data_IF_193336589584
#
_entry.id   IF_193336589584
#
_cell.length_a   1.000
_cell.length_b   1.000
_cell.length_c   1.000
_cell.angle_alpha   90.00
_cell.angle_beta   90.00
_cell.angle_gamma   90.00
#
_symmetry.space_group_name_H-M   'P 1'
#
loop_
_entity.id
_entity.type
_entity.pdbx_description
1 polymer ?
#
# COMPACT_ATOMS: atom_id res chain seq x y z
N UNK A 1 16.03 53.13 -45.74
CA UNK A 1 14.83 53.16 -45.59
C UNK A 1 14.34 52.42 -44.52
N UNK A 2 13.48 52.39 -44.11
CA UNK A 2 13.38 52.44 -42.05
C UNK A 2 12.69 51.19 -41.57
N UNK A 3 13.35 50.93 -40.59
CA UNK A 3 12.90 50.13 -39.41
C UNK A 3 11.75 50.77 -39.68
N UNK A 4 10.53 49.92 -38.03
CA UNK A 4 11.04 48.93 -36.89
C UNK A 4 10.20 48.10 -36.89
N UNK A 5 10.43 47.43 -35.89
CA UNK A 5 9.78 46.41 -34.65
C UNK A 5 8.59 46.10 -34.74
N UNK A 6 8.47 45.12 -33.74
CA UNK A 6 7.61 45.18 -32.67
C UNK A 6 7.06 43.65 -31.53
N UNK A 7 7.99 44.07 -30.29
CA UNK A 7 7.65 42.79 -29.23
C UNK A 7 6.02 43.10 -28.57
N UNK A 8 5.40 42.65 -28.04
CA UNK A 8 4.02 42.65 -27.26
C UNK A 8 3.90 41.67 -26.18
N UNK A 9 4.23 42.28 -25.22
CA UNK A 9 3.96 41.76 -23.85
C UNK A 9 2.39 42.56 -24.08
N UNK A 10 1.15 42.30 -22.89
CA UNK A 10 0.69 42.68 -22.39
C UNK A 10 -1.13 42.92 -23.06
N UNK A 11 -2.16 42.12 -22.72
CA UNK A 11 -3.06 42.28 -22.60
C UNK A 11 -4.21 41.59 -21.46
N UNK A 12 -3.64 42.27 -20.89
CA UNK A 12 -5.08 42.30 -19.05
C UNK A 12 -6.60 43.53 -19.37
N UNK A 13 -7.24 42.57 -18.83
CA UNK A 13 -8.38 42.83 -18.67
C UNK A 13 -9.77 43.22 -19.68
N UNK A 14 -10.69 42.92 -18.94
CA UNK A 14 -11.97 43.00 -19.82
C UNK A 14 -13.41 41.89 -19.60
N UNK A 15 -13.65 41.71 -18.27
CA UNK A 15 -15.04 42.29 -17.56
C UNK A 15 -16.30 42.31 -18.69
N UNK A 16 -17.14 41.17 -18.12
CA UNK A 16 -18.49 40.82 -18.72
C UNK A 16 -19.28 39.65 -18.83
N UNK A 17 -19.96 40.10 -17.66
CA UNK A 17 -21.22 39.29 -17.10
C UNK A 17 -22.47 40.16 -17.27
N UNK A 18 -23.71 39.98 -17.45
CA UNK A 18 -24.77 38.53 -17.29
C UNK A 18 -25.58 38.06 -18.08
N UNK A 19 -26.03 37.07 -18.24
CA UNK A 19 -27.70 36.82 -18.54
C UNK A 19 -27.96 35.19 -18.31
N UNK A 20 -29.23 35.05 -17.83
CA UNK A 20 -29.31 33.92 -16.75
C UNK A 20 -30.23 32.85 -18.02
N UNK A 21 -30.82 31.74 -17.51
CA UNK A 21 -31.58 30.73 -18.29
C UNK A 21 -30.66 29.26 -19.25
N UNK A 22 -31.68 27.69 -18.99
CA UNK A 22 -32.32 27.53 -18.19
C UNK A 22 -31.64 25.68 -17.90
N UNK A 23 -32.97 25.58 -16.82
CA UNK A 23 -32.64 24.68 -15.64
C UNK A 23 -33.25 23.15 -16.40
N UNK A 24 -32.24 22.17 -16.29
CA UNK A 24 -32.35 20.74 -17.56
C UNK A 24 -31.70 19.49 -16.18
N UNK A 25 -32.65 19.25 -15.28
CA UNK A 25 -32.16 18.20 -14.33
C UNK A 25 -31.68 16.31 -15.04
N UNK A 26 -30.46 16.04 -15.46
CA UNK A 26 -30.30 15.26 -15.82
C UNK A 26 -29.67 14.19 -14.95
N UNK A 27 -29.69 12.64 -14.56
CA UNK A 27 -29.14 12.03 -13.75
C UNK A 27 -27.67 11.91 -13.79
N UNK A 28 -27.52 12.37 -12.80
CA UNK A 28 -25.16 12.10 -12.52
C UNK A 28 -24.69 10.97 -13.20
N UNK A 29 -24.31 10.60 -14.23
CA UNK A 29 -22.99 9.68 -13.97
C UNK A 29 -21.85 9.98 -12.71
N UNK A 30 -21.47 9.01 -12.08
CA UNK A 30 -20.22 9.07 -11.19
C UNK A 30 -19.19 8.99 -12.14
N UNK A 31 -18.33 9.80 -12.27
CA UNK A 31 -16.86 9.57 -12.47
C UNK A 31 -16.08 9.04 -11.74
N UNK A 32 -15.70 8.11 -12.32
CA UNK A 32 -15.25 6.49 -11.72
C UNK A 32 -13.69 7.24 -11.10
N UNK A 33 -13.25 7.19 -10.50
CA UNK A 33 -11.46 7.24 -10.01
C UNK A 33 -11.14 5.80 -9.80
N UNK A 34 -10.42 5.38 -10.21
CA UNK A 34 -9.51 4.20 -9.64
C UNK A 34 -9.42 3.95 -8.41
N UNK A 35 -10.41 2.59 -8.87
CA UNK A 35 -10.94 1.37 -7.44
C UNK A 35 -9.50 1.31 -6.77
N UNK A 36 -9.61 1.35 -5.52
CA UNK A 36 -8.12 0.72 -4.48
C UNK A 36 -8.37 -0.99 -4.80
N UNK A 37 -9.19 -1.70 -5.65
CA UNK A 37 -9.27 -3.17 -6.54
C UNK A 37 -8.63 -3.18 -7.48
N UNK A 38 -8.68 -2.03 -8.17
CA UNK A 38 -7.27 -1.77 -9.67
C UNK A 38 -5.98 -1.79 -9.16
N UNK A 39 -6.05 -1.45 -7.86
CA UNK A 39 -4.59 -0.65 -7.17
C UNK A 39 -3.53 -2.07 -6.48
N UNK A 40 -4.80 -2.92 -6.19
CA UNK A 40 -4.54 -4.65 -5.68
C UNK A 40 -4.09 -5.64 -6.60
N UNK A 41 -4.84 -5.07 -8.13
CA UNK A 41 -4.77 -6.17 -9.05
C UNK A 41 -3.51 -6.12 -9.66
N UNK A 42 -2.90 -4.86 -9.90
CA UNK A 42 -1.92 -4.53 -10.54
C UNK A 42 -0.23 -5.24 -9.39
N UNK A 43 -0.83 -4.56 -8.08
CA UNK A 43 0.08 -5.48 -6.93
C UNK A 43 0.63 -7.06 -7.27
N UNK A 44 -0.51 -7.61 -7.19
CA UNK A 44 -0.65 -9.37 -7.49
C UNK A 44 0.05 -9.38 -8.78
N UNK A 45 -0.30 -8.96 -9.83
CA UNK A 45 -0.09 -9.23 -11.23
C UNK A 45 2.12 -8.91 -11.49
N UNK A 46 2.30 -8.06 -10.23
CA UNK A 46 3.77 -7.66 -9.99
C UNK A 46 4.24 -8.71 -9.63
N UNK A 47 3.73 -8.63 -8.32
CA UNK A 47 4.15 -9.63 -7.50
C UNK A 47 4.23 -11.08 -8.16
N UNK A 48 3.49 -11.39 -8.82
CA UNK A 48 3.26 -12.73 -10.02
C UNK A 48 4.52 -12.81 -10.74
N UNK A 49 4.59 -11.88 -11.35
CA UNK A 49 5.43 -11.76 -12.58
C UNK A 49 7.11 -11.73 -11.89
N UNK A 50 7.28 -10.91 -10.73
CA UNK A 50 8.36 -11.01 -10.07
C UNK A 50 8.80 -12.47 -9.59
N UNK A 51 7.44 -13.21 -8.87
CA UNK A 51 7.61 -14.50 -8.18
C UNK A 51 8.50 -15.65 -9.94
N UNK A 52 7.49 -15.28 -10.99
CA UNK A 52 8.01 -16.39 -12.14
C UNK A 52 9.42 -15.94 -12.69
N UNK A 53 9.40 -14.53 -12.95
CA UNK A 53 10.72 -14.38 -12.94
C UNK A 53 12.12 -14.82 -11.86
N UNK A 54 11.62 -15.13 -10.28
CA UNK A 54 12.72 -15.52 -9.55
C UNK A 54 12.50 -17.09 -9.82
N UNK A 55 11.84 -17.80 -10.00
CA UNK A 55 11.58 -19.27 -10.63
C UNK A 55 12.11 -19.72 -11.20
N UNK A 56 12.24 -18.57 -12.32
CA UNK A 56 13.67 -19.05 -13.81
C UNK A 56 14.86 -18.85 -13.07
N UNK A 57 15.07 -18.19 -12.08
CA UNK A 57 16.35 -17.73 -11.86
C UNK A 57 17.60 -18.64 -11.01
N UNK A 58 16.40 -19.06 -9.96
CA UNK A 58 17.09 -19.87 -8.66
C UNK A 58 16.30 -21.42 -8.87
N UNK A 59 17.09 -22.20 -9.91
CA UNK A 59 16.39 -23.57 -9.23
C UNK A 59 17.19 -24.41 -7.91
N UNK A 60 17.43 -24.07 -7.07
CA UNK A 60 17.33 -24.88 -5.85
C UNK A 60 16.73 -24.94 -4.53
N UNK A 61 16.73 -26.28 -4.02
CA UNK A 61 16.11 -26.60 -2.77
C UNK A 61 16.22 -25.82 -2.02
N UNK A 62 14.93 -25.65 -0.76
CA UNK A 62 15.35 -25.12 0.52
C UNK A 62 15.14 -26.80 1.74
N UNK A 63 16.22 -26.85 2.67
CA UNK A 63 16.29 -27.83 3.30
C UNK A 63 15.41 -27.43 4.86
N UNK A 64 14.70 -28.44 5.35
CA UNK A 64 13.98 -28.04 6.48
C UNK A 64 14.40 -27.43 7.53
N UNK A 65 13.73 -26.82 8.68
CA UNK A 65 14.38 -26.15 9.51
C UNK A 65 14.55 -27.13 11.20
N UNK A 66 15.17 -26.55 11.56
CA UNK A 66 16.11 -27.03 12.77
C UNK A 66 15.20 -26.67 14.09
N UNK A 67 14.43 -26.75 14.52
CA UNK A 67 13.68 -26.25 16.06
C UNK A 67 15.00 -27.08 17.19
N UNK A 68 14.59 -25.70 18.47
CA UNK A 68 14.33 -25.71 19.45
C UNK A 68 15.17 -24.76 19.98
N UNK A 69 14.40 -23.59 21.32
CA UNK A 69 13.89 -24.49 22.22
C UNK A 69 14.20 -23.40 23.57
N UNK A 70 14.00 -22.63 24.36
CA UNK A 70 14.37 -22.18 25.76
C UNK A 70 12.61 -21.13 26.03
N UNK A 71 12.05 -21.96 26.65
CA UNK A 71 11.75 -20.99 27.63
C UNK A 71 12.38 -20.20 29.18
N UNK A 72 12.42 -19.00 28.90
CA UNK A 72 12.74 -18.64 29.91
C UNK A 72 12.47 -16.81 30.10
N UNK A 73 11.13 -16.57 31.01
CA UNK A 73 11.35 -14.76 31.22
C UNK A 73 9.22 -14.63 31.45
N UNK A 74 9.04 -15.03 32.63
CA UNK A 74 7.65 -14.59 33.16
C UNK A 74 7.77 -14.17 34.31
N UNK A 75 6.70 -13.00 34.83
CA UNK A 75 6.89 -11.95 35.93
C UNK A 75 7.95 -11.29 35.14
N UNK A 76 7.48 -9.70 35.38
CA UNK A 76 6.68 -9.07 36.49
C UNK A 76 5.65 -7.96 35.86
N UNK A 77 5.11 -7.73 35.68
CA UNK A 77 4.17 -6.43 35.16
C UNK A 77 3.14 -6.08 36.44
N UNK A 78 3.14 -5.12 37.22
CA UNK A 78 2.17 -4.78 38.37
C UNK A 78 2.56 -2.91 37.89
N UNK A 79 2.13 -2.75 36.81
CA UNK A 79 2.00 -1.32 36.91
C UNK A 79 0.98 -0.56 37.48
N UNK A 80 1.19 0.29 38.97
CA UNK A 80 -0.29 0.94 39.35
C UNK A 80 -0.83 2.12 38.43
N UNK A 81 -2.41 1.86 38.58
CA UNK A 81 -3.23 2.74 37.28
C UNK A 81 -2.84 4.46 38.10
N UNK A 82 -3.01 5.29 36.85
CA UNK A 82 -3.02 6.48 36.61
C UNK A 82 -3.48 7.24 37.47
N UNK A 83 -3.14 8.46 38.73
CA UNK A 83 -3.83 9.05 39.18
C UNK A 83 -5.15 9.62 38.39
N UNK A 84 -6.31 10.05 38.83
CA UNK A 84 -7.70 10.73 38.15
C UNK A 84 -7.06 12.00 38.02
N UNK A 85 -6.19 12.81 37.14
CA UNK A 85 -5.71 13.80 36.71
C UNK A 85 -6.28 14.20 35.16
N UNK A 86 -7.12 15.19 34.68
CA UNK A 86 -7.95 15.52 33.27
C UNK A 86 -6.92 16.03 32.51
N UNK A 87 -5.77 16.85 33.08
CA UNK A 87 -4.76 16.97 31.69
C UNK A 87 -4.22 16.28 31.52
N UNK A 88 -3.89 14.89 31.50
CA UNK A 88 -3.39 14.16 30.49
C UNK A 88 -3.92 13.55 29.38
N UNK A 89 -5.73 13.16 29.94
CA UNK A 89 -6.56 12.35 29.28
C UNK A 89 -6.40 13.02 28.20
N UNK A 90 -6.32 14.32 27.75
CA UNK A 90 -6.61 15.38 26.15
C UNK A 90 -5.52 15.28 25.72
N UNK A 91 -4.16 15.41 26.02
CA UNK A 91 -2.59 15.04 25.09
C UNK A 91 -2.78 13.06 24.88
N UNK A 92 -3.09 12.30 25.45
CA UNK A 92 -3.04 10.84 25.21
C UNK A 92 -4.17 10.86 23.94
N UNK A 93 -5.49 11.19 23.72
CA UNK A 93 -6.58 10.80 22.77
C UNK A 93 -6.31 11.41 21.60
N UNK A 94 -5.57 12.59 21.03
CA UNK A 94 -5.40 13.09 19.78
C UNK A 94 -4.52 12.59 18.81
N UNK A 95 -2.76 12.11 19.60
CA UNK A 95 -2.15 11.35 18.84
C UNK A 95 -2.00 10.32 18.90
N UNK A 96 -2.73 9.48 19.93
CA UNK A 96 -2.62 7.85 19.81
C UNK A 96 -4.10 7.63 18.94
N UNK A 97 -4.93 8.53 18.83
CA UNK A 97 -6.16 8.14 17.64
C UNK A 97 -5.79 7.83 16.47
N UNK A 98 -4.82 8.44 16.09
CA UNK A 98 -4.52 9.13 15.09
C UNK A 98 -3.09 7.21 14.30
N UNK A 99 -2.84 6.90 15.05
CA UNK A 99 -1.65 5.57 15.00
C UNK A 99 -3.10 4.83 15.64
N UNK A 100 -3.52 4.41 16.42
CA UNK A 100 -4.38 3.50 16.50
C UNK A 100 -5.78 2.94 15.72
N UNK A 101 -6.27 4.34 15.00
CA UNK A 101 -6.75 4.09 14.15
C UNK A 101 -6.45 3.29 12.62
N UNK A 102 -5.50 3.95 12.14
CA UNK A 102 -4.63 2.72 11.05
C UNK A 102 -3.69 1.68 11.59
N UNK A 103 -3.47 1.14 13.09
CA UNK A 103 -3.22 0.05 13.46
C UNK A 103 -3.81 -0.85 14.22
N UNK A 104 -5.52 -0.51 13.85
CA UNK A 104 -6.87 -1.58 14.30
C UNK A 104 -6.51 -3.22 13.73
N UNK A 105 -6.18 -4.20 14.17
CA UNK A 105 -6.11 -5.44 13.58
C UNK A 105 -7.53 -5.92 13.26
N UNK A 106 -7.98 -6.66 12.24
CA UNK A 106 -8.89 -7.30 12.05
C UNK A 106 -9.78 -8.00 13.23
N UNK A 107 -11.09 -7.60 13.80
CA UNK A 107 -11.38 -7.90 15.03
C UNK A 107 -11.82 -9.64 15.01
N UNK A 108 -10.77 -10.93 14.08
CA UNK A 108 -11.04 -12.41 14.29
C UNK A 108 -9.79 -12.62 15.02
N UNK A 109 -9.72 -13.43 16.31
CA UNK A 109 -8.47 -13.67 16.94
C UNK A 109 -7.63 -14.43 16.25
N UNK A 110 -6.97 -14.14 14.91
CA UNK A 110 -5.75 -14.43 14.99
C UNK A 110 -4.49 -13.68 15.79
N UNK A 111 -3.72 -14.49 16.52
CA UNK A 111 -2.35 -14.64 16.90
C UNK A 111 -1.91 -13.16 16.58
N UNK A 112 -1.34 -12.31 17.21
CA UNK A 112 -0.53 -10.91 17.16
C UNK A 112 0.68 -11.68 16.76
N UNK A 113 0.72 -11.52 15.12
CA UNK A 113 1.89 -11.97 14.68
C UNK A 113 2.85 -10.52 14.58
N UNK A 114 4.21 -11.20 15.65
CA UNK A 114 4.94 -10.29 16.10
C UNK A 114 5.61 -9.97 14.38
N UNK A 115 5.67 -8.73 13.85
CA UNK A 115 5.73 -7.70 12.93
C UNK A 115 6.98 -7.99 12.48
N UNK A 116 7.52 -8.76 11.35
CA UNK A 116 8.40 -9.72 11.29
C UNK A 116 9.44 -8.24 10.46
N UNK A 117 10.06 -7.48 11.22
CA UNK A 117 11.02 -6.34 10.98
C UNK A 117 12.10 -6.85 10.21
N UNK A 118 12.35 -7.88 10.13
CA UNK A 118 13.53 -8.71 9.34
C UNK A 118 13.25 -9.10 7.86
N UNK A 119 11.57 -9.14 7.35
CA UNK A 119 10.91 -8.84 6.32
C UNK A 119 10.61 -7.65 5.62
N UNK A 120 10.86 -6.57 6.37
CA UNK A 120 10.71 -4.93 6.18
C UNK A 120 12.15 -4.50 6.13
N UNK A 121 13.26 -5.02 6.81
CA UNK A 121 14.55 -4.57 6.64
C UNK A 121 15.07 -5.55 5.30
N UNK A 122 14.55 -6.45 5.02
CA UNK A 122 15.08 -7.17 3.54
C UNK A 122 14.29 -6.45 2.18
N UNK A 123 12.87 -5.44 1.99
CA UNK A 123 12.44 -5.49 1.55
C UNK A 123 12.65 -3.39 1.15
N UNK A 124 12.55 -2.76 2.23
CA UNK A 124 12.94 -1.24 2.39
C UNK A 124 13.39 -0.89 3.57
N UNK A 125 14.72 -1.19 3.49
CA UNK A 125 15.67 -0.34 4.57
C UNK A 125 15.10 1.42 5.29
N UNK A 126 14.73 1.79 4.31
CA UNK A 126 14.31 3.21 4.53
C UNK A 126 12.74 3.11 5.60
N UNK A 127 11.84 2.10 5.40
CA UNK A 127 10.79 2.26 6.04
C UNK A 127 10.87 1.55 7.11
N UNK A 128 11.70 0.77 6.79
CA UNK A 128 12.37 -0.19 8.76
C UNK A 128 12.95 0.81 9.75
N UNK A 129 13.81 1.72 9.13
CA UNK A 129 14.83 2.72 9.75
C UNK A 129 13.58 3.73 10.10
N UNK A 130 12.81 4.16 9.54
CA UNK A 130 11.78 5.70 10.21
C UNK A 130 10.58 4.19 11.12
N UNK A 131 10.42 3.28 10.90
CA UNK A 131 9.66 2.50 12.39
C UNK A 131 9.83 2.43 13.40
N UNK A 132 11.62 1.70 13.20
CA UNK A 132 12.60 1.88 14.09
C UNK A 132 12.50 3.19 15.24
N UNK A 133 12.81 3.86 14.25
CA UNK A 133 13.32 5.40 14.96
C UNK A 133 11.61 5.92 15.60
N UNK A 134 10.35 5.90 15.11
CA UNK A 134 9.32 6.01 15.80
C UNK A 134 9.03 5.16 16.70
N UNK A 135 9.35 3.77 16.99
CA UNK A 135 8.90 2.88 17.92
C UNK A 135 10.31 3.40 19.45
N UNK A 136 11.04 3.63 18.90
CA UNK A 136 12.22 4.02 20.06
C UNK A 136 11.92 5.42 20.70
N UNK A 137 11.57 6.35 19.87
CA UNK A 137 11.28 7.79 20.05
C UNK A 137 9.80 7.85 21.29
N UNK A 138 8.94 6.51 20.30
CA UNK A 138 7.45 6.63 21.57
C UNK A 138 7.75 5.80 22.79
N UNK A 139 8.21 4.93 22.93
CA UNK A 139 8.92 4.32 24.28
C UNK A 139 9.63 5.15 25.00
N UNK A 140 10.77 5.70 24.71
CA UNK A 140 11.29 7.15 25.41
C UNK A 140 10.14 7.78 25.89
N UNK A 141 9.41 8.36 24.70
CA UNK A 141 8.24 9.45 24.99
C UNK A 141 7.74 9.19 26.40
N UNK A 142 7.24 8.04 26.34
CA UNK A 142 6.43 7.60 27.40
C UNK A 142 7.23 7.44 28.68
N UNK A 143 7.97 6.55 28.60
CA UNK A 143 9.01 6.72 29.80
C UNK A 143 9.50 7.74 31.01
N UNK A 144 10.11 8.76 29.81
CA UNK A 144 10.33 10.53 30.41
C UNK A 144 9.02 11.15 30.72
N UNK A 145 8.00 11.20 30.34
CA UNK A 145 7.38 11.80 30.39
C UNK A 145 6.35 10.94 31.99
N UNK A 146 6.36 9.68 32.01
CA UNK A 146 5.90 8.97 33.38
C UNK A 146 7.14 9.33 34.75
N UNK A 147 8.39 9.44 34.18
CA UNK A 147 9.65 9.70 35.10
C UNK A 147 9.42 11.68 35.48
N UNK A 148 8.96 12.37 34.53
CA UNK A 148 8.86 13.79 35.09
C UNK A 148 7.74 13.71 35.95
N UNK A 149 7.10 13.40 35.76
CA UNK A 149 5.72 13.35 36.74
C UNK A 149 5.98 12.97 37.87
N UNK A 150 6.71 11.92 38.47
CA UNK A 150 7.12 11.44 39.48
C UNK A 150 8.55 12.24 40.07
N UNK A 151 8.58 14.10 39.36
CA UNK A 151 9.83 14.63 40.03
C UNK A 151 9.27 15.73 40.38
N UNK A 152 9.82 16.36 41.75
CA UNK A 152 9.72 17.77 42.67
C UNK A 152 9.69 18.67 41.66
N UNK A 153 10.30 18.38 40.23
CA UNK A 153 10.13 19.82 39.20
C UNK A 153 8.62 19.74 37.96
N UNK A 154 8.33 19.02 38.36
CA UNK A 154 7.41 18.88 37.19
C UNK A 154 6.28 20.02 36.85
N UNK A 155 6.31 21.09 37.41
CA UNK A 155 5.84 22.25 36.84
C UNK A 155 6.51 23.31 36.02
N UNK A 156 8.15 22.83 35.78
CA UNK A 156 8.91 23.68 35.73
C UNK A 156 9.34 23.83 33.90
N UNK A 157 8.86 22.46 33.25
CA UNK A 157 8.75 22.22 31.94
C UNK A 157 7.36 22.51 31.50
N UNK A 158 6.82 22.68 30.66
CA UNK A 158 6.15 22.59 29.74
C UNK A 158 6.05 22.46 28.52
N UNK A 159 5.88 21.24 27.64
CA UNK A 159 5.82 21.43 26.11
C UNK A 159 5.96 22.51 25.31
N UNK A 160 6.05 22.90 24.66
CA UNK A 160 5.51 23.92 23.32
C UNK A 160 4.62 23.93 23.12
N UNK A 161 3.28 24.57 23.54
CA UNK A 161 1.63 24.10 23.46
C UNK A 161 1.79 24.24 21.48
N UNK A 162 1.26 22.97 20.93
CA UNK A 162 1.09 22.64 19.83
C UNK A 162 0.58 24.01 18.89
N UNK A 163 1.15 24.50 18.13
CA UNK A 163 0.84 25.39 16.84
C UNK A 163 0.04 24.65 16.39
N UNK A 164 -1.29 24.88 16.53
CA UNK A 164 -1.84 23.56 16.00
C UNK A 164 -1.91 22.90 14.27
N UNK A 165 -1.37 21.92 14.06
CA UNK A 165 -1.19 21.40 12.79
C UNK A 165 -1.96 21.79 12.21
N UNK A 166 -2.03 22.74 11.35
CA UNK A 166 -3.10 22.86 10.23
C UNK A 166 -2.53 22.17 8.86
N UNK A 167 -3.57 21.05 9.19
CA UNK A 167 -3.98 19.67 8.54
C UNK A 167 -4.05 20.27 7.08
N UNK A 168 -2.77 20.67 6.37
CA UNK A 168 -2.68 21.33 5.05
C UNK A 168 -3.15 19.66 3.93
N UNK A 169 -4.12 20.17 3.60
CA UNK A 169 -4.55 19.04 2.76
C UNK A 169 -3.61 18.49 1.68
N UNK A 170 -4.12 17.18 2.19
CA UNK A 170 -4.30 16.08 1.07
C UNK A 170 -2.59 15.28 0.07
N UNK A 171 -2.77 14.34 0.25
CA UNK A 171 -1.92 13.88 -0.73
C UNK A 171 -0.39 13.69 -0.12
N UNK A 172 -0.05 13.37 0.95
CA UNK A 172 1.53 13.18 1.73
C UNK A 172 1.01 11.55 2.16
N UNK A 173 2.16 10.96 1.80
CA UNK A 173 2.40 9.55 1.62
C UNK A 173 2.25 8.68 2.96
N UNK A 174 1.49 7.64 3.54
CA UNK A 174 1.32 7.38 4.67
C UNK A 174 2.90 6.82 5.63
N UNK A 175 3.88 6.78 4.92
CA UNK A 175 5.42 7.08 5.29
C UNK A 175 5.79 8.50 5.84
N UNK A 176 5.70 9.44 4.75
CA UNK A 176 5.92 10.95 5.20
C UNK A 176 5.14 11.28 6.96
N UNK A 177 3.62 11.04 6.70
CA UNK A 177 3.20 10.88 8.14
C UNK A 177 3.62 10.13 9.35
N UNK A 178 3.95 9.33 9.32
CA UNK A 178 4.82 8.55 10.43
C UNK A 178 6.31 9.40 10.38
N UNK A 179 6.81 9.35 9.54
CA UNK A 179 7.96 10.23 9.75
C UNK A 179 8.30 11.81 10.70
N UNK A 180 7.12 12.86 10.11
CA UNK A 180 6.56 14.19 10.51
C UNK A 180 6.35 13.48 12.10
N UNK A 181 5.33 12.70 12.21
CA UNK A 181 4.87 12.34 13.70
C UNK A 181 5.87 12.25 15.06
N UNK A 182 7.00 11.31 13.74
CA UNK A 182 7.96 10.96 15.17
C UNK A 182 9.12 12.00 15.57
N UNK A 183 9.22 13.07 14.09
CA UNK A 183 10.03 14.08 14.77
C UNK A 183 9.40 14.82 15.79
N UNK A 184 8.18 15.54 15.43
CA UNK A 184 7.68 16.14 16.80
C UNK A 184 7.59 15.87 17.79
N UNK A 185 7.27 14.08 18.23
CA UNK A 185 7.55 13.07 19.51
C UNK A 185 9.28 13.22 19.68
N UNK A 186 9.99 13.29 18.76
CA UNK A 186 11.40 13.36 19.06
C UNK A 186 11.94 14.89 19.65
N UNK A 187 11.34 15.88 19.29
CA UNK A 187 11.75 17.38 19.48
C UNK A 187 11.44 17.24 20.95
N UNK A 188 10.24 16.92 21.29
CA UNK A 188 9.24 16.72 22.67
C UNK A 188 10.38 16.00 24.09
N UNK A 189 10.75 15.10 23.01
CA UNK A 189 11.90 13.93 23.89
C UNK A 189 13.23 14.85 24.09
N UNK A 190 13.68 15.08 23.18
CA UNK A 190 15.06 16.11 23.10
C UNK A 190 14.57 17.00 24.08
N UNK A 191 14.11 17.88 24.09
CA UNK A 191 13.70 19.15 24.83
C UNK A 191 13.55 18.20 26.35
N UNK A 192 12.81 17.32 27.02
CA UNK A 192 12.96 16.91 28.01
C UNK A 192 14.40 15.96 28.66
N UNK A 193 15.28 15.88 27.68
CA UNK A 193 16.79 15.15 27.75
C UNK A 193 17.51 16.26 28.41
N UNK A 194 17.46 17.44 27.94
CA UNK A 194 18.04 18.35 28.09
C UNK A 194 17.65 19.50 28.96
N UNK A 195 16.43 19.50 29.62
CA UNK A 195 16.56 20.36 30.45
C UNK A 195 16.77 19.65 32.01
N UNK A 196 17.44 21.01 32.67
CA UNK A 196 17.27 20.96 34.39
C UNK A 196 16.43 20.59 34.83
N UNK A 197 16.85 19.21 35.44
CA UNK A 197 15.78 18.60 36.31
C UNK A 197 16.43 17.04 36.43
N UNK A 198 16.39 16.51 37.59
CA UNK A 198 16.48 15.81 38.88
C UNK A 198 15.84 14.51 38.70
N UNK A 199 15.68 13.50 38.00
CA UNK A 199 14.98 12.34 38.58
C UNK A 199 14.83 11.35 39.65
N UNK A 200 13.29 11.96 40.67
CA UNK A 200 13.52 10.94 41.69
C UNK A 200 14.18 9.64 42.03
N UNK A 201 14.29 8.97 42.99
CA UNK A 201 15.25 7.48 42.85
C UNK A 201 14.16 6.57 42.26
N UNK A 202 12.64 6.75 42.55
CA UNK A 202 11.95 5.92 41.53
C UNK A 202 11.60 6.34 40.36
N UNK A 203 11.89 7.52 39.48
CA UNK A 203 12.30 7.57 38.51
C UNK A 203 14.00 7.32 37.35
N UNK A 204 14.41 7.45 38.00
CA UNK A 204 15.65 7.10 37.49
C UNK A 204 15.32 5.72 36.76
N UNK A 205 15.13 4.69 37.17
CA UNK A 205 14.85 3.05 36.40
C UNK A 205 14.46 3.62 35.02
N UNK A 206 12.95 4.44 34.84
CA UNK A 206 12.32 5.17 33.96
C UNK A 206 13.26 5.93 32.80
N UNK A 207 14.30 6.96 33.46
CA UNK A 207 14.72 7.72 32.84
C UNK A 207 15.51 6.62 32.21
N UNK A 208 16.48 5.65 32.88
CA UNK A 208 17.75 5.00 31.89
C UNK A 208 17.10 4.12 31.26
N UNK A 209 15.61 3.80 31.46
CA UNK A 209 15.02 2.88 30.18
C UNK A 209 14.75 3.50 29.00
N UNK A 210 14.26 4.50 28.98
CA UNK A 210 14.00 5.81 27.78
C UNK A 210 15.45 6.37 27.34
N UNK A 211 16.76 6.54 28.42
CA UNK A 211 17.74 6.52 27.56
C UNK A 211 18.43 5.81 26.53
N UNK A 212 18.25 4.08 27.35
CA UNK A 212 19.10 3.21 27.02
C UNK A 212 18.27 2.55 25.25
N UNK A 213 16.90 2.71 25.22
CA UNK A 213 16.25 2.62 23.90
C UNK A 213 16.39 3.80 22.69
N UNK A 214 16.93 4.75 23.16
CA UNK A 214 17.21 5.99 22.37
C UNK A 214 18.69 5.38 21.97
N UNK A 215 19.86 5.22 22.85
CA UNK A 215 20.85 4.61 22.26
C UNK A 215 21.11 3.65 21.25
N UNK A 216 19.80 2.55 21.07
CA UNK A 216 19.89 1.77 20.08
C UNK A 216 19.64 2.47 18.73
N UNK A 217 18.99 3.63 18.63
CA UNK A 217 19.28 4.52 17.19
C UNK A 217 20.75 4.55 16.63
N UNK A 218 21.66 4.84 17.36
CA UNK A 218 23.03 5.44 17.53
C UNK A 218 23.72 4.17 17.43
N UNK A 219 24.94 4.30 16.29
CA UNK A 219 26.16 3.43 16.59
C UNK A 219 26.73 3.30 17.42
N UNK A 220 26.92 4.68 18.74
CA UNK A 220 27.62 4.92 19.58
C UNK A 220 26.67 4.01 20.96
N UNK A 221 26.09 3.15 20.47
CA UNK A 221 24.94 2.28 21.74
C UNK A 221 25.61 2.32 23.36
N UNK A 222 27.10 1.85 23.01
CA UNK A 222 27.60 0.97 23.87
C UNK A 222 28.20 2.07 24.83
N UNK A 223 28.83 2.93 24.01
CA UNK A 223 29.87 4.19 24.76
C UNK A 223 29.03 5.11 25.60
N UNK A 224 27.72 5.45 25.12
CA UNK A 224 26.53 6.44 25.62
C UNK A 224 26.08 5.67 26.99
N UNK A 225 25.72 4.30 26.65
CA UNK A 225 25.74 3.20 28.22
C UNK A 225 26.78 3.77 29.34
N UNK A 226 27.87 3.26 28.63
CA UNK A 226 28.82 3.59 29.67
C UNK A 226 29.03 5.04 30.48
N UNK A 227 28.91 5.94 29.11
CA UNK A 227 29.10 7.44 29.52
C UNK A 227 27.89 7.45 30.40
N UNK A 228 26.36 7.07 30.52
CA UNK A 228 25.34 7.39 31.35
C UNK A 228 25.90 7.08 32.85
N UNK A 229 26.08 6.24 33.03
CA UNK A 229 26.96 5.00 34.13
C UNK A 229 27.90 6.15 35.36
N UNK A 230 28.48 6.99 34.31
CA UNK A 230 29.88 7.54 34.84
C UNK A 230 29.50 9.33 34.97
N UNK A 231 28.62 9.85 34.22
CA UNK A 231 28.15 11.33 33.81
C UNK A 231 26.90 11.33 33.29
N UNK A 232 25.90 11.29 33.22
CA UNK A 232 24.39 11.18 33.01
C UNK A 232 23.92 12.71 32.25
N UNK A 233 24.72 14.12 32.88
CA UNK A 233 24.09 15.30 32.00
C UNK A 233 25.01 15.11 30.58
N UNK A 234 26.24 15.01 30.70
CA UNK A 234 26.67 14.84 29.40
C UNK A 234 26.14 13.85 28.63
N UNK A 235 25.97 12.39 29.00
CA UNK A 235 25.56 11.25 27.99
C UNK A 235 24.10 11.59 27.77
N UNK A 236 23.76 12.43 28.46
CA UNK A 236 22.06 13.15 27.40
C UNK A 236 22.35 14.35 26.52
N UNK A 237 23.12 14.88 26.65
CA UNK A 237 24.00 15.97 25.76
C UNK A 237 24.39 15.60 24.43
N UNK A 238 25.07 14.38 24.53
CA UNK A 238 25.62 13.33 23.36
C UNK A 238 24.92 12.59 22.75
N UNK A 239 23.76 12.12 23.10
CA UNK A 239 23.00 11.36 22.91
C UNK A 239 21.90 12.15 21.83
N UNK A 240 21.54 13.25 22.30
CA UNK A 240 20.93 14.31 21.52
C UNK A 240 21.57 14.50 20.70
N UNK A 241 22.56 14.91 20.65
CA UNK A 241 23.81 14.93 19.17
C UNK A 241 23.38 13.63 18.26
N UNK A 242 23.55 12.53 18.64
CA UNK A 242 23.72 11.07 17.79
C UNK A 242 22.38 11.50 17.27
N UNK A 243 21.25 11.48 18.21
CA UNK A 243 20.25 11.43 17.44
C UNK A 243 19.42 12.62 16.73
N UNK A 244 19.84 13.57 17.30
CA UNK A 244 19.24 15.00 15.98
C UNK A 244 20.23 14.36 14.80
N UNK A 245 21.47 13.96 14.56
CA UNK A 245 21.82 13.82 12.97
C UNK A 245 21.30 12.29 12.45
N UNK A 246 20.80 11.25 13.30
CA UNK A 246 19.69 10.23 12.83
C UNK A 246 18.59 10.99 12.23
N UNK A 247 18.26 11.56 12.80
CA UNK A 247 16.38 12.40 12.92
C UNK A 247 16.33 13.24 11.43
N UNK A 248 17.73 13.98 11.25
CA UNK A 248 17.90 14.85 10.09
C UNK A 248 17.97 13.70 8.83
N UNK A 249 18.84 12.81 8.50
CA UNK A 249 19.29 12.08 7.71
C UNK A 249 17.80 10.75 7.39
N UNK A 250 16.87 10.81 8.25
CA UNK A 250 15.90 9.88 8.13
C UNK A 250 14.47 11.23 7.40
N UNK A 251 14.89 12.13 7.76
CA UNK A 251 13.53 13.20 7.52
C UNK A 251 13.93 13.95 5.77
N UNK A 252 15.53 13.59 5.31
CA UNK A 252 16.36 13.84 4.41
C UNK A 252 15.55 12.67 3.30
N UNK A 253 15.68 11.49 3.86
CA UNK A 253 14.91 9.91 3.15
C UNK A 253 13.85 10.30 3.26
N UNK A 254 12.98 10.55 3.86
CA UNK A 254 11.44 10.82 4.10
C UNK A 254 11.10 12.07 2.88
N UNK A 255 11.47 13.10 3.06
CA UNK A 255 11.70 14.25 1.74
C UNK A 255 12.22 13.28 0.15
N UNK A 256 13.03 12.75 -0.19
CA UNK A 256 13.24 12.20 -1.10
C UNK A 256 12.57 11.32 -1.44
N UNK A 257 12.25 10.52 -1.11
CA UNK A 257 11.25 9.58 -1.09
C UNK A 257 9.78 10.13 -1.77
N UNK A 258 9.43 11.08 -1.35
CA UNK A 258 8.36 11.83 -1.81
C UNK A 258 8.60 12.58 -3.06
N UNK A 259 9.88 13.24 -3.24
CA UNK A 259 9.57 14.05 -4.32
C UNK A 259 10.31 12.72 -5.55
N UNK A 260 10.75 11.60 -5.80
CA UNK A 260 10.89 10.40 -6.20
C UNK A 260 9.54 9.75 -6.51
N UNK A 261 8.63 9.71 -5.42
CA UNK A 261 6.83 9.18 -5.75
C UNK A 261 6.50 10.06 -6.51
N UNK A 262 6.34 11.44 -6.48
CA UNK A 262 5.56 12.65 -7.05
C UNK A 262 6.35 12.69 -8.44
N UNK A 263 7.56 12.23 -8.48
CA UNK A 263 8.10 12.43 -9.99
C UNK A 263 7.75 11.11 -10.84
N UNK A 264 7.97 9.90 -10.36
CA UNK A 264 7.32 8.39 -11.04
C UNK A 264 5.94 8.42 -11.26
N UNK A 265 4.99 9.20 -10.11
CA UNK A 265 3.68 9.46 -10.57
C UNK A 265 3.05 10.25 -11.81
N UNK A 266 4.16 11.50 -12.00
CA UNK A 266 4.16 12.33 -13.02
C UNK A 266 4.85 11.35 -14.55
N UNK A 267 5.25 10.34 -14.43
CA UNK A 267 6.34 10.10 -15.65
C UNK A 267 5.06 8.83 -15.99
N UNK A 268 4.74 8.06 -15.01
CA UNK A 268 3.94 6.90 -15.29
C UNK A 268 2.30 7.05 -15.81
N UNK A 269 1.94 8.75 -15.44
CA UNK A 269 0.47 8.64 -16.10
C UNK A 269 0.34 8.60 -17.66
N UNK A 270 1.30 8.84 -18.32
CA UNK A 270 0.95 8.79 -19.51
C UNK A 270 1.54 7.28 -20.29
N UNK A 271 1.94 6.44 -19.82
CA UNK A 271 3.10 5.84 -20.27
C UNK A 271 2.46 4.34 -19.79
N UNK A 272 1.83 3.97 -18.79
CA UNK A 272 1.45 2.63 -18.01
C UNK A 272 -0.25 2.58 -18.88
N UNK A 273 -0.80 3.36 -18.91
CA UNK A 273 -2.00 3.48 -19.46
C UNK A 273 -2.00 3.08 -20.92
N UNK A 274 -1.16 3.93 -21.72
CA UNK A 274 -0.20 3.24 -22.78
C UNK A 274 0.13 2.16 -23.26
N UNK A 275 0.87 1.18 -22.09
CA UNK A 275 1.08 0.16 -22.21
C UNK A 275 0.46 -1.11 -22.04
N UNK A 276 -0.80 -0.79 -21.06
CA UNK A 276 -1.86 -1.44 -20.80
C UNK A 276 -3.53 -1.40 -21.78
N UNK A 277 -3.59 -0.74 -22.60
CA UNK A 277 -3.88 -0.69 -23.95
C UNK A 277 -3.62 -1.36 -24.95
N UNK A 278 -1.93 -1.16 -24.99
CA UNK A 278 -1.04 -1.35 -26.13
C UNK A 278 -1.17 -3.58 -26.15
N UNK A 279 -1.14 -3.79 -24.50
CA UNK A 279 -1.13 -5.02 -23.99
C UNK A 279 -2.70 -5.74 -24.22
N UNK A 280 -3.61 -4.96 -23.89
CA UNK A 280 -5.25 -5.59 -24.32
C UNK A 280 -5.50 -5.81 -25.74
N UNK A 281 -5.01 -4.47 -26.34
CA UNK A 281 -4.38 -4.82 -28.35
C UNK A 281 -4.33 -6.13 -28.47
N UNK A 282 -2.72 -6.32 -27.87
CA UNK A 282 -2.42 -7.20 -28.23
C UNK A 282 -2.68 -8.81 -28.37
N UNK A 283 -3.69 -8.74 -26.63
CA UNK A 283 -4.59 -10.19 -26.46
C UNK A 283 -5.85 -10.17 -27.00
N UNK A 284 -6.40 -9.31 -27.72
CA UNK A 284 -7.18 -9.00 -28.41
C UNK A 284 -6.98 -9.60 -29.72
N UNK A 285 -5.71 -9.08 -30.60
CA UNK A 285 -5.28 -9.61 -31.53
C UNK A 285 -4.81 -11.19 -31.45
N UNK A 286 -4.42 -11.67 -30.39
CA UNK A 286 -4.09 -12.80 -30.61
C UNK A 286 -5.40 -14.24 -30.31
N UNK A 287 -6.50 -13.40 -29.75
CA UNK A 287 -7.70 -13.60 -29.94
C UNK A 287 -8.68 -13.58 -30.84
N UNK A 288 -8.51 -13.35 -31.85
CA UNK A 288 -8.86 -13.00 -33.38
C UNK A 288 -9.58 -11.68 -33.70
N UNK A 289 -10.43 -11.99 -34.08
CA UNK A 289 -11.96 -10.66 -34.52
C UNK A 289 -12.03 -10.39 -32.79
N UNK A 290 -11.95 -8.61 -32.93
CA UNK A 290 -12.68 -7.91 -31.85
C UNK A 290 -14.41 -7.51 -32.39
N UNK A 291 -15.16 -8.50 -32.19
CA UNK A 291 -16.79 -8.51 -32.32
C UNK A 291 -17.05 -7.35 -31.37
N UNK A 292 -18.23 -6.35 -32.17
CA UNK A 292 -19.09 -5.42 -30.98
C UNK A 292 -20.22 -6.45 -31.01
N UNK A 293 -20.63 -5.91 -29.95
CA UNK A 293 -21.88 -6.70 -29.07
C UNK A 293 -23.14 -7.37 -30.28
N UNK A 294 -23.36 -6.45 -31.70
CA UNK A 294 -24.06 -6.76 -32.27
C UNK A 294 -23.50 -7.56 -33.57
N UNK A 295 -22.45 -7.41 -33.92
CA UNK A 295 -22.17 -8.56 -34.72
C UNK A 295 -21.62 -10.11 -34.22
N UNK A 296 -20.99 -9.71 -32.76
CA UNK A 296 -21.62 -10.92 -32.00
C UNK A 296 -22.99 -11.57 -31.67
N UNK A 297 -23.57 -11.37 -31.59
CA UNK A 297 -24.92 -11.65 -31.74
C UNK A 297 -25.79 -11.90 -32.76
N UNK A 298 -25.29 -11.42 -33.83
CA UNK A 298 -25.75 -11.68 -35.26
C UNK A 298 -24.94 -13.49 -35.91
N UNK A 299 -23.98 -13.59 -35.68
CA UNK A 299 -23.09 -14.69 -35.88
C UNK A 299 -23.24 -15.76 -34.93
N UNK A 300 -24.35 -15.34 -33.81
CA UNK A 300 -24.80 -16.34 -33.16
C UNK A 300 -25.92 -16.72 -33.13
N UNK A 301 -26.44 -15.45 -33.97
CA UNK A 301 -27.81 -16.16 -34.24
C UNK A 301 -28.94 -15.61 -33.01
N UNK A 302 -28.51 -14.89 -32.44
CA UNK A 302 -29.36 -14.63 -30.78
C UNK A 302 -29.41 -13.20 -30.90
N UNK A 303 -30.29 -12.72 -30.11
CA UNK A 303 -30.80 -11.12 -29.81
C UNK A 303 -29.15 -9.97 -29.36
N UNK A 304 -29.08 -9.28 -28.76
CA UNK A 304 -27.95 -8.37 -28.24
C UNK A 304 -28.78 -8.17 -27.25
N UNK A 305 -29.48 -8.50 -26.33
CA UNK A 305 -29.97 -8.82 -25.59
C UNK A 305 -30.11 -9.90 -24.39
N UNK A 306 -29.80 -11.43 -25.60
CA UNK A 306 -29.71 -12.45 -24.94
C UNK A 306 -28.01 -12.62 -24.78
N UNK A 307 -27.47 -12.09 -25.52
CA UNK A 307 -25.92 -11.98 -25.55
C UNK A 307 -25.34 -11.02 -24.90
N UNK A 308 -26.13 -10.28 -23.99
CA UNK A 308 -25.91 -9.24 -23.05
C UNK A 308 -25.70 -10.32 -21.69
N UNK A 309 -26.94 -10.97 -21.60
CA UNK A 309 -27.46 -11.47 -20.51
C UNK A 309 -26.80 -12.82 -20.51
N UNK A 310 -25.92 -13.49 -21.24
CA UNK A 310 -24.75 -14.57 -21.54
C UNK A 310 -23.75 -14.16 -20.60
N UNK A 311 -23.37 -13.17 -21.29
CA UNK A 311 -22.34 -12.28 -20.52
C UNK A 311 -22.17 -11.59 -18.76
N UNK A 312 -23.23 -11.25 -18.94
CA UNK A 312 -23.68 -10.81 -17.54
C UNK A 312 -23.30 -12.28 -16.26
N UNK A 313 -24.04 -13.29 -16.69
CA UNK A 313 -24.17 -14.57 -16.15
C UNK A 313 -23.13 -15.55 -16.40
N UNK A 314 -21.63 -14.89 -17.15
CA UNK A 314 -20.75 -15.44 -17.30
C UNK A 314 -20.36 -16.98 -18.43
N UNK A 315 -21.73 -16.66 -18.82
CA UNK A 315 -21.71 -17.82 -20.04
C UNK A 315 -21.10 -17.23 -21.48
N UNK A 316 -20.34 -16.25 -21.47
CA UNK A 316 -20.07 -15.85 -22.71
C UNK A 316 -18.64 -14.64 -21.95
N UNK A 317 -17.34 -14.50 -22.52
CA UNK A 317 -16.68 -13.72 -22.67
C UNK A 317 -16.81 -12.18 -23.01
N UNK A 318 -17.12 -11.12 -22.46
CA UNK A 318 -16.94 -9.51 -22.76
C UNK A 318 -15.89 -9.12 -22.03
N UNK A 319 -15.52 -7.50 -23.07
CA UNK A 319 -14.37 -7.26 -22.10
C UNK A 319 -15.10 -5.89 -22.26
N UNK A 320 -14.34 -4.79 -21.65
CA UNK A 320 -14.63 -2.97 -22.18
C UNK A 320 -12.98 -2.94 -22.57
N UNK A 321 -13.05 -2.26 -23.38
CA UNK A 321 -11.92 -1.32 -24.30
C UNK A 321 -12.68 0.17 -24.15
N UNK A 322 -12.05 1.12 -23.14
CA UNK A 322 -12.32 2.29 -22.88
C UNK A 322 -13.79 2.37 -22.83
N UNK A 323 -14.71 2.85 -23.67
CA UNK A 323 -16.49 2.82 -23.52
C UNK A 323 -17.00 2.00 -24.19
N UNK A 324 -16.09 1.07 -25.24
CA UNK A 324 -16.67 -0.10 -25.75
C UNK A 324 -16.22 -1.24 -25.22
N UNK A 325 -18.04 -2.15 -25.63
CA UNK A 325 -17.78 -3.23 -25.30
C UNK A 325 -17.59 -4.52 -26.19
N UNK A 326 -16.67 -5.41 -26.17
CA UNK A 326 -16.04 -6.39 -26.99
C UNK A 326 -16.32 -7.88 -26.79
N UNK A 327 -16.62 -8.59 -27.91
CA UNK A 327 -16.55 -9.71 -27.74
C UNK A 327 -15.27 -10.60 -28.61
N UNK A 328 -14.87 -11.16 -27.93
CA UNK A 328 -13.07 -11.98 -28.40
C UNK A 328 -13.72 -12.97 -29.78
N UNK A 329 -13.79 -13.28 -31.04
CA UNK A 329 -13.94 -14.08 -31.98
C UNK A 329 -13.62 -15.27 -31.64
N UNK A 330 -12.86 -15.75 -30.57
CA UNK A 330 -11.61 -17.11 -30.51
C UNK A 330 -12.79 -17.67 -29.59
N UNK A 331 -13.83 -17.49 -28.67
CA UNK A 331 -15.11 -17.83 -28.13
C UNK A 331 -16.03 -18.73 -28.96
N UNK A 332 -15.72 -18.29 -29.84
CA UNK A 332 -17.35 -19.26 -31.28
C UNK A 332 -16.52 -20.38 -32.19
N UNK A 333 -17.88 -20.82 -31.76
CA UNK A 333 -17.32 -22.48 -32.70
C UNK A 333 -18.63 -22.35 -34.16
N UNK A 334 -18.01 -23.17 -35.24
CA UNK A 334 -19.34 -22.77 -36.38
C UNK A 334 -19.97 -24.53 -35.44
N UNK A 335 -21.31 -24.42 -35.73
CA UNK A 335 -22.00 -25.63 -35.54
C UNK A 335 -22.34 -25.97 -37.09
N UNK A 336 -23.43 -27.39 -36.85
CA UNK A 336 -24.14 -27.55 -37.80
C UNK A 336 -25.27 -26.51 -38.10
N UNK A 337 -25.73 -25.85 -37.04
CA UNK A 337 -26.78 -25.21 -37.02
C UNK A 337 -26.64 -23.72 -36.73
N UNK A 338 -25.69 -23.35 -36.71
CA UNK A 338 -25.50 -21.72 -36.60
C UNK A 338 -23.87 -21.46 -35.44
N UNK A 339 -23.47 -20.61 -35.02
CA UNK A 339 -22.22 -20.31 -34.57
C UNK A 339 -23.02 -20.04 -33.19
N UNK A 340 -21.90 -20.57 -31.89
CA UNK A 340 -22.40 -21.14 -30.99
C UNK A 340 -21.27 -20.73 -29.89
N UNK A 341 -21.35 -20.54 -28.73
CA UNK A 341 -19.98 -20.01 -27.30
C UNK A 341 -19.74 -21.59 -27.23
N UNK A 342 -18.35 -21.54 -27.17
CA UNK A 342 -17.32 -22.81 -26.32
C UNK A 342 -18.30 -23.35 -25.50
N UNK A 343 -18.38 -24.44 -25.11
CA UNK A 343 -18.93 -25.64 -24.25
C UNK A 343 -18.50 -24.98 -22.82
N UNK A 344 -18.92 -25.18 -21.30
CA UNK A 344 -17.91 -25.06 -20.38
C UNK A 344 -17.19 -23.93 -20.20
N UNK A 345 -17.48 -22.44 -21.33
CA UNK A 345 -16.59 -21.70 -21.16
C UNK A 345 -17.20 -20.92 -19.56
N UNK A 346 -18.45 -20.97 -19.29
CA UNK A 346 -18.67 -20.40 -17.85
C UNK A 346 -18.12 -20.96 -16.97
N UNK A 347 -17.50 -22.16 -16.98
CA UNK A 347 -17.07 -23.01 -15.50
C UNK A 347 -15.65 -22.63 -15.71
N UNK A 348 -14.90 -21.85 -16.23
CA UNK A 348 -13.63 -21.29 -16.60
C UNK A 348 -14.07 -20.18 -16.11
N UNK A 349 -14.96 -19.32 -16.37
CA UNK A 349 -15.06 -17.37 -16.32
C UNK A 349 -15.25 -17.68 -15.01
N UNK A 350 -16.50 -18.33 -14.43
CA UNK A 350 -16.51 -18.10 -12.87
C UNK A 350 -15.36 -18.41 -12.03
N UNK A 351 -14.10 -19.25 -12.58
CA UNK A 351 -13.07 -18.98 -11.67
C UNK A 351 -12.33 -17.80 -11.45
N UNK A 352 -12.09 -16.86 -12.72
CA UNK A 352 -11.37 -15.91 -12.60
C UNK A 352 -12.47 -14.87 -11.94
N UNK A 353 -13.94 -14.80 -11.83
CA UNK A 353 -14.58 -13.76 -11.53
C UNK A 353 -14.28 -14.11 -10.12
N UNK A 354 -14.62 -15.09 -9.24
CA UNK A 354 -14.46 -15.94 -7.89
C UNK A 354 -13.23 -15.37 -7.27
N UNK A 355 -12.01 -15.53 -8.13
CA UNK A 355 -10.69 -15.40 -7.53
C UNK A 355 -10.38 -13.67 -7.91
N UNK A 356 -11.43 -12.51 -8.20
CA UNK A 356 -11.24 -11.42 -8.84
C UNK A 356 -10.55 -11.52 -9.73
N UNK A 357 -10.10 -12.06 -9.99
CA UNK A 357 -9.08 -11.71 -11.63
C UNK A 357 -9.38 -11.26 -12.90
N UNK A 358 -10.36 -11.22 -13.10
CA UNK A 358 -11.40 -10.75 -14.13
C UNK A 358 -10.95 -11.04 -15.18
N UNK A 359 -11.83 -10.22 -16.32
CA UNK A 359 -12.29 -11.08 -17.99
C UNK A 359 -11.09 -10.73 -18.24
N UNK A 360 -10.04 -9.88 -18.45
CA UNK A 360 -9.25 -9.81 -19.41
C UNK A 360 -7.90 -10.78 -18.80
N UNK A 361 -7.78 -11.10 -17.49
CA UNK A 361 -6.81 -12.46 -16.98
C UNK A 361 -7.63 -13.77 -17.69
N UNK A 362 -8.75 -14.04 -17.41
CA UNK A 362 -9.37 -15.10 -18.11
C UNK A 362 -9.13 -15.43 -19.69
N UNK A 363 -8.91 -13.98 -20.31
CA UNK A 363 -8.44 -14.46 -21.66
C UNK A 363 -7.53 -14.28 -22.32
N UNK A 364 -6.63 -14.42 -21.48
CA UNK A 364 -5.06 -14.43 -21.33
C UNK A 364 -5.03 -15.88 -21.28
N UNK A 365 -5.47 -16.26 -20.18
CA UNK A 365 -5.87 -18.43 -20.10
C UNK A 365 -5.96 -18.67 -21.03
N UNK A 366 -7.02 -17.96 -21.35
CA UNK A 366 -7.70 -18.97 -22.39
C UNK A 366 -6.59 -19.03 -24.10
N UNK A 367 -5.86 -17.91 -24.38
CA UNK A 367 -5.54 -17.84 -25.86
C UNK A 367 -4.12 -18.68 -25.57
N UNK A 368 -3.33 -18.16 -24.18
CA UNK A 368 -2.03 -18.46 -24.09
C UNK A 368 -1.73 -20.00 -23.81
N UNK A 369 -0.67 -20.65 -24.07
CA UNK A 369 -0.43 -22.16 -24.13
C UNK A 369 -0.09 -21.87 -22.17
N UNK A 370 -0.41 -23.26 -21.71
CA UNK A 370 -0.68 -23.28 -20.50
C UNK A 370 0.10 -25.09 -20.01
N UNK A 371 1.32 -24.64 -19.51
CA UNK A 371 2.18 -25.79 -19.14
C UNK A 371 1.55 -27.30 -18.31
N UNK A 372 0.10 -26.99 -17.56
CA UNK A 372 -1.00 -28.27 -16.90
C UNK A 372 -1.13 -28.41 -18.18
N UNK A 373 -1.71 -28.14 -19.16
CA UNK A 373 -2.15 -28.72 -20.50
C UNK A 373 -1.01 -29.01 -21.90
N UNK A 374 -0.01 -29.53 -21.27
CA UNK A 374 1.21 -29.75 -21.72
C UNK A 374 1.12 -28.69 -22.79
N UNK A 375 1.48 -27.54 -22.56
CA UNK A 375 1.86 -26.33 -23.04
C UNK A 375 0.92 -26.01 -24.71
N UNK A 376 -0.50 -26.98 -24.53
CA UNK A 376 -1.51 -26.61 -25.45
C UNK A 376 -2.18 -25.44 -24.77
N UNK A 377 -2.98 -24.66 -25.48
CA UNK A 377 -3.77 -23.57 -25.41
C UNK A 377 -5.38 -24.22 -24.76
N UNK A 378 -5.54 -23.46 -23.82
CA UNK A 378 -6.95 -23.84 -23.02
C UNK A 378 -8.30 -23.82 -23.63
N UNK A 379 -8.32 -22.71 -24.97
CA UNK A 379 -9.37 -22.78 -25.68
C UNK A 379 -9.48 -23.91 -26.91
N UNK A 380 -8.11 -24.63 -27.33
CA UNK A 380 -8.43 -25.78 -27.94
C UNK A 380 -9.00 -26.92 -27.56
N UNK A 381 -8.74 -27.09 -25.73
CA UNK A 381 -9.38 -28.15 -25.26
C UNK A 381 -10.78 -27.91 -24.68
N UNK A 382 -11.24 -26.93 -24.83
CA UNK A 382 -12.13 -26.64 -24.27
C UNK A 382 -13.28 -26.76 -25.47
N UNK A 383 -12.52 -26.34 -26.90
CA UNK A 383 -13.31 -26.86 -28.30
C UNK A 383 -13.68 -28.50 -28.81
N UNK A 384 -12.25 -29.05 -27.97
CA UNK A 384 -12.24 -29.83 -28.03
C UNK A 384 -13.16 -31.39 -27.15
N UNK A 385 -13.86 -30.55 -26.57
CA UNK A 385 -14.58 -31.45 -24.60
C UNK A 385 -14.07 -31.53 -23.68
N UNK A 386 -12.61 -31.30 -23.36
CA UNK A 386 -11.86 -31.29 -22.25
C UNK A 386 -11.96 -30.35 -21.41
N UNK A 387 -13.20 -30.52 -20.93
CA UNK A 387 -13.75 -29.01 -19.55
C UNK A 387 -13.01 -29.53 -18.95
N UNK A 388 -12.84 -30.75 -17.98
CA UNK A 388 -12.51 -31.25 -16.74
C UNK A 388 -10.72 -30.75 -16.72
N UNK A 389 -9.87 -30.88 -17.30
CA UNK A 389 -9.21 -30.58 -17.84
C UNK A 389 -8.93 -29.18 -17.37
N UNK A 390 -9.24 -28.27 -18.83
CA UNK A 390 -8.94 -26.95 -18.79
C UNK A 390 -9.64 -26.31 -17.20
N UNK A 391 -10.37 -26.76 -16.78
CA UNK A 391 -11.06 -25.92 -15.35
C UNK A 391 -9.99 -26.50 -13.78
N UNK A 392 -9.56 -27.77 -14.23
CA UNK A 392 -8.06 -28.04 -13.19
C UNK A 392 -6.76 -27.32 -13.49
N UNK A 393 -6.78 -27.01 -14.89
CA UNK A 393 -5.67 -26.10 -14.98
C UNK A 393 -5.79 -24.42 -14.77
N UNK A 394 -6.99 -24.27 -14.95
CA UNK A 394 -7.41 -22.94 -14.48
C UNK A 394 -7.56 -22.20 -12.69
N UNK A 395 -7.68 -23.23 -12.48
CA UNK A 395 -7.61 -23.88 -10.21
C UNK A 395 -6.23 -23.15 -10.48
N UNK A 396 -5.38 -24.50 -11.04
CA UNK A 396 -3.54 -24.01 -10.95
C UNK A 396 -3.13 -22.38 -11.08
N UNK A 397 -3.61 -21.95 -12.26
CA UNK A 397 -3.11 -21.22 -12.86
C UNK A 397 -3.85 -19.78 -11.76
N UNK A 398 -4.67 -19.89 -11.53
CA UNK A 398 -5.21 -19.01 -9.86
C UNK A 398 -4.51 -19.82 -8.83
N UNK A 399 -3.94 -20.37 -8.47
CA UNK A 399 -3.45 -20.31 -7.37
C UNK A 399 -4.40 -21.18 -5.89
N UNK A 400 -5.71 -21.49 -6.90
CA UNK A 400 -6.53 -22.16 -5.53
C UNK A 400 -6.35 -22.99 -5.40
N UNK A 401 -5.56 -24.10 -5.45
CA UNK A 401 -5.61 -25.84 -5.21
C UNK A 401 -4.26 -26.00 -4.02
N UNK A 402 -3.83 -24.21 -3.83
CA UNK A 402 -2.56 -24.32 -2.71
C UNK A 402 -2.82 -24.54 -1.22
N UNK A 403 -4.34 -24.80 -0.98
CA UNK A 403 -4.64 -25.00 0.70
C UNK A 403 -4.63 -26.09 0.87
#
# INVERSE_FOLDING_TARGET
MADPEISIAALLAGTGSPTRVFAGGGPGIPVGGLDDASERVLITLLLQRLQQQNARVHGIMVPPAIGAGSDEYRMVMGLPAPSSEPHFAHWYTQGSQAVATHMRPPADGQRAQAYDFDLLDTCRSDVASVARFAQRVDFASYHLAAAYDGSDDAHSWRPAAKRGVQIAKAYRSYFSRLAEASFERWHTVRSILIHDWTPTAEAEPLCRAAYWSLCELTPADQQLKILFVHDADRARHELVRHVDVVAEQLALTASLSEDLSAESAAADKGTDAARLDALQEALLGKAGARLTLTEASERLGISRQALYKKIKTGAALGLMIGDTFVVPEAQLVARKDGSSVVAHLRDVLSLFTEAGAGGWSALQYLIEPDPALGGDVPLNHLKAGDAKLVVAAARAYLCLDAG
#
